data_IF_088795441172
#
_entry.id   IF_088795441172
#
_cell.length_a   1.000
_cell.length_b   1.000
_cell.length_c   1.000
_cell.angle_alpha   90.00
_cell.angle_beta   90.00
_cell.angle_gamma   90.00
#
_symmetry.space_group_name_H-M   'P 1'
#
loop_
_entity.id
_entity.type
_entity.pdbx_description
1 polymer ?
#
# COMPACT_ATOMS: atom_id res chain seq x y z
N UNK A 1 18.47 16.43 -11.45
CA UNK A 1 17.36 16.65 -9.53
C UNK A 1 16.06 16.35 -9.70
N UNK A 2 15.73 15.40 -10.63
CA UNK A 2 14.09 15.20 -10.40
C UNK A 2 14.59 13.27 -9.48
N UNK A 3 15.04 12.70 -9.73
CA UNK A 3 15.72 11.30 -9.44
C UNK A 3 15.91 11.60 -7.85
N UNK A 4 16.41 12.23 -7.45
CA UNK A 4 16.84 12.00 -6.09
C UNK A 4 15.26 11.84 -5.28
N UNK A 5 14.44 13.24 -5.51
CA UNK A 5 12.79 13.74 -5.17
C UNK A 5 12.33 12.31 -4.91
N UNK A 6 11.94 11.80 -6.44
CA UNK A 6 11.37 10.49 -6.31
C UNK A 6 11.51 9.36 -5.61
N UNK A 7 13.31 9.53 -5.28
CA UNK A 7 13.24 7.95 -4.68
C UNK A 7 13.26 8.15 -3.09
N UNK A 8 13.10 9.42 -2.79
CA UNK A 8 13.06 9.68 -1.40
C UNK A 8 11.60 10.01 -1.00
N UNK A 9 10.77 10.21 -1.76
CA UNK A 9 9.06 9.81 -1.73
C UNK A 9 8.77 8.38 -1.73
N UNK A 10 8.91 7.65 -2.69
CA UNK A 10 9.14 6.12 -2.58
C UNK A 10 9.60 5.50 -1.05
N UNK A 11 11.11 5.96 -0.39
CA UNK A 11 11.44 5.57 0.74
C UNK A 11 10.28 5.99 1.93
N UNK A 12 9.74 7.34 1.62
CA UNK A 12 8.62 8.05 2.71
C UNK A 12 7.63 6.76 2.64
N UNK A 13 6.98 6.21 1.34
CA UNK A 13 5.70 5.25 1.33
C UNK A 13 5.87 4.17 2.07
N UNK A 14 7.23 3.51 1.59
CA UNK A 14 7.35 2.51 1.85
C UNK A 14 8.13 2.41 3.51
N UNK A 15 8.29 3.72 4.14
CA UNK A 15 8.24 3.57 5.78
C UNK A 15 6.40 3.82 6.00
N UNK A 16 5.95 4.53 5.93
CA UNK A 16 4.68 4.45 5.96
C UNK A 16 4.24 3.57 5.70
N UNK A 17 4.09 2.55 5.09
CA UNK A 17 3.88 1.61 4.59
C UNK A 17 3.91 0.23 6.14
N UNK A 18 5.32 0.26 6.05
CA UNK A 18 5.56 -0.82 7.20
C UNK A 18 5.21 -0.30 8.45
N UNK A 19 4.84 1.25 9.04
CA UNK A 19 4.69 1.63 10.53
C UNK A 19 3.14 1.44 10.00
N UNK A 20 2.15 1.65 9.18
CA UNK A 20 1.16 0.77 9.17
C UNK A 20 0.79 -0.45 9.37
N UNK A 21 1.30 -1.33 8.60
CA UNK A 21 1.63 -3.07 8.79
C UNK A 21 1.72 -3.30 10.23
N UNK A 22 2.62 -2.83 10.95
CA UNK A 22 2.61 -2.89 12.69
C UNK A 22 1.57 -2.30 13.33
N UNK A 23 1.14 -1.41 13.08
CA UNK A 23 -0.34 -0.42 13.81
C UNK A 23 -1.64 -1.36 13.83
N UNK A 24 -1.44 -2.60 11.88
CA UNK A 24 -2.45 -3.18 11.81
C UNK A 24 -2.48 -4.64 12.73
N UNK A 25 -1.80 -4.60 12.57
CA UNK A 25 -1.12 -6.18 13.34
C UNK A 25 -0.97 -6.14 15.13
N UNK A 26 -0.89 -4.61 15.92
CA UNK A 26 -1.12 -4.09 16.85
C UNK A 26 -2.84 -4.24 17.50
N UNK A 27 -3.50 -3.56 16.35
CA UNK A 27 -5.24 -3.55 16.71
C UNK A 27 -5.56 -5.33 16.00
N UNK A 28 -5.02 -5.85 15.15
CA UNK A 28 -5.23 -7.18 15.18
C UNK A 28 -5.12 -7.76 16.73
N UNK A 29 -4.27 -8.06 17.29
CA UNK A 29 -3.80 -8.41 18.69
C UNK A 29 -4.59 -8.00 19.33
N UNK A 30 -4.91 -6.98 20.05
CA UNK A 30 -5.76 -6.13 20.76
C UNK A 30 -7.79 -6.64 20.66
N UNK A 31 -7.56 -6.76 19.53
CA UNK A 31 -9.01 -7.08 18.81
C UNK A 31 -9.32 -8.82 19.10
N UNK A 32 -8.17 -9.41 19.30
CA UNK A 32 -8.23 -10.84 19.33
C UNK A 32 -8.36 -11.09 20.84
N UNK A 33 -7.76 -9.97 21.28
CA UNK A 33 -7.50 -10.11 23.23
C UNK A 33 -8.65 -9.71 24.02
N UNK A 34 -9.79 -8.80 23.04
CA UNK A 34 -10.90 -8.47 23.27
C UNK A 34 -12.24 -9.51 23.28
N UNK A 35 -11.95 -10.11 22.29
CA UNK A 35 -13.02 -11.39 21.34
C UNK A 35 -12.70 -12.16 22.39
N UNK A 36 -11.60 -12.86 22.90
CA UNK A 36 -11.24 -13.80 23.89
C UNK A 36 -11.97 -13.61 24.86
N UNK A 37 -12.17 -12.32 25.43
CA UNK A 37 -12.77 -12.84 26.94
C UNK A 37 -11.63 -12.57 27.71
N UNK A 38 -10.67 -11.85 27.74
CA UNK A 38 -9.50 -12.39 28.37
C UNK A 38 -9.13 -11.34 29.71
N UNK A 39 -10.20 -10.83 29.74
CA UNK A 39 -10.52 -9.56 30.84
C UNK A 39 -12.03 -9.56 30.74
N UNK A 40 -12.40 -9.65 32.05
CA UNK A 40 -13.81 -9.46 32.74
C UNK A 40 -14.41 -7.96 32.31
N UNK A 41 -14.94 -7.35 31.66
CA UNK A 41 -15.48 -6.03 31.32
C UNK A 41 -16.74 -6.00 31.93
N UNK A 42 -17.40 -4.99 33.03
CA UNK A 42 -18.78 -4.53 32.87
C UNK A 42 -19.50 -3.89 31.86
N UNK A 43 -20.46 -3.86 31.58
CA UNK A 43 -21.18 -3.55 30.09
C UNK A 43 -20.84 -2.66 29.70
N UNK A 44 -20.62 -1.36 30.41
CA UNK A 44 -19.76 0.34 30.42
C UNK A 44 -18.36 0.32 29.91
N UNK A 45 -17.70 -0.51 30.79
CA UNK A 45 -16.06 -0.41 29.97
C UNK A 45 -15.90 -1.54 28.91
N UNK A 46 -17.05 -2.57 28.69
CA UNK A 46 -17.00 -3.28 27.04
C UNK A 46 -17.36 -1.91 26.38
N UNK A 47 -18.55 -1.49 26.32
CA UNK A 47 -18.85 -0.43 25.07
C UNK A 47 -17.54 1.19 25.12
N UNK A 48 -16.72 1.08 26.30
CA UNK A 48 -15.82 2.14 26.00
C UNK A 48 -14.68 1.56 25.42
N UNK A 49 -14.60 0.15 26.02
CA UNK A 49 -13.12 -0.41 24.82
C UNK A 49 -13.64 -0.94 23.35
N UNK A 50 -15.25 -1.28 23.38
CA UNK A 50 -15.14 -1.27 22.07
C UNK A 50 -15.12 0.01 21.01
N UNK A 51 -15.58 1.14 21.91
CA UNK A 51 -15.09 2.75 20.73
C UNK A 51 -13.86 2.69 20.96
N UNK A 52 -13.23 2.70 21.93
CA UNK A 52 -11.52 2.62 21.46
C UNK A 52 -11.16 1.85 20.43
N UNK A 53 -11.58 0.66 20.50
CA UNK A 53 -10.72 -0.34 19.25
C UNK A 53 -11.42 0.31 17.79
N UNK A 54 -12.87 1.02 17.99
CA UNK A 54 -13.33 1.35 16.31
C UNK A 54 -12.56 2.08 16.52
N UNK A 55 -12.34 3.69 16.99
CA UNK A 55 -11.41 4.36 16.81
C UNK A 55 -10.29 4.75 16.23
N UNK A 56 -9.64 3.47 16.76
CA UNK A 56 -8.21 2.90 16.39
C UNK A 56 -8.42 2.17 14.82
N UNK A 57 -9.23 1.70 15.01
CA UNK A 57 -9.80 1.13 13.24
C UNK A 57 -9.87 1.89 12.36
N UNK A 58 -10.54 2.85 12.74
CA UNK A 58 -10.53 4.42 12.03
C UNK A 58 -9.71 5.08 11.64
N UNK A 59 -8.80 5.27 12.59
CA UNK A 59 -7.47 5.74 12.12
C UNK A 59 -6.62 5.46 11.34
N UNK A 60 -6.62 4.24 11.52
CA UNK A 60 -6.10 3.20 10.46
C UNK A 60 -6.17 2.86 9.08
N UNK A 61 -7.32 3.14 8.95
CA UNK A 61 -8.23 3.43 7.67
C UNK A 61 -7.98 4.63 6.91
N UNK A 62 -8.21 6.05 7.85
CA UNK A 62 -7.71 7.26 7.48
C UNK A 62 -6.56 6.96 6.86
N UNK A 63 -5.31 6.16 7.29
CA UNK A 63 -3.98 6.31 7.09
C UNK A 63 -3.58 5.72 5.95
N UNK A 64 -4.47 4.64 5.65
CA UNK A 64 -4.63 3.87 4.44
C UNK A 64 -4.82 4.55 3.27
N UNK A 65 -6.38 5.05 3.10
CA UNK A 65 -6.87 6.24 2.35
C UNK A 65 -5.04 7.54 2.45
N UNK A 66 -4.68 7.92 2.71
CA UNK A 66 -3.74 9.22 2.46
C UNK A 66 -2.59 8.18 1.89
N UNK A 67 -1.93 7.31 2.38
CA UNK A 67 -0.82 6.46 1.66
C UNK A 67 -1.33 5.99 0.44
N UNK A 68 -2.97 5.91 -0.01
CA UNK A 68 -3.33 5.19 -1.31
C UNK A 68 -2.94 6.51 -2.19
N UNK A 69 -3.34 8.07 -1.83
CA UNK A 69 -3.49 9.04 -2.14
C UNK A 69 -1.74 9.60 -2.65
N UNK A 70 -1.13 8.84 -2.00
CA UNK A 70 0.35 9.69 -1.65
C UNK A 70 1.09 8.22 -3.27
N UNK A 71 0.88 7.18 -3.22
CA UNK A 71 0.79 6.32 -4.30
C UNK A 71 0.35 7.07 -5.69
N UNK A 72 -0.57 7.44 -6.15
CA UNK A 72 -1.52 7.89 -6.83
C UNK A 72 -0.84 9.26 -7.08
N UNK A 73 -0.51 10.00 -6.45
CA UNK A 73 0.03 11.07 -7.19
C UNK A 73 1.50 10.99 -7.62
N UNK A 74 2.40 9.88 -6.89
CA UNK A 74 3.50 9.76 -7.42
C UNK A 74 3.15 9.08 -8.92
N UNK A 75 2.48 7.92 -9.17
CA UNK A 75 1.76 7.03 -10.22
C UNK A 75 1.86 8.53 -11.46
N UNK A 76 1.06 9.75 -11.14
CA UNK A 76 0.91 10.93 -11.73
C UNK A 76 1.87 11.55 -12.20
N UNK A 77 3.32 11.44 -11.72
CA UNK A 77 4.32 12.36 -11.66
C UNK A 77 5.16 11.14 -12.36
N UNK A 78 5.09 9.94 -12.72
CA UNK A 78 5.94 9.48 -13.59
C UNK A 78 4.71 8.66 -14.19
N UNK A 79 5.11 8.88 -15.69
CA UNK A 79 3.73 8.68 -16.78
C UNK A 79 4.65 7.49 -17.27
N UNK A 80 3.15 6.54 -17.20
CA UNK A 80 3.92 5.20 -18.01
C UNK A 80 4.54 5.31 -19.12
N UNK A 81 6.11 4.49 -18.58
CA UNK A 81 6.53 5.11 -19.79
C UNK A 81 6.16 3.32 -20.76
N UNK A 82 5.75 3.47 -21.68
CA UNK A 82 4.87 2.96 -23.28
C UNK A 82 6.28 1.74 -23.04
N UNK A 83 5.82 0.72 -22.71
CA UNK A 83 6.66 -0.93 -22.87
C UNK A 83 7.26 -0.17 -24.35
N UNK A 84 8.70 -0.11 -24.68
CA UNK A 84 8.87 0.02 -26.46
C UNK A 84 8.17 -0.93 -26.72
N UNK A 85 7.80 -0.37 -27.99
CA UNK A 85 7.11 -1.39 -29.16
C UNK A 85 7.82 -2.57 -29.61
N UNK A 86 7.87 -3.58 -29.35
CA UNK A 86 8.25 -4.60 -30.09
C UNK A 86 8.87 -4.04 -31.24
N UNK A 87 9.94 -4.09 -31.96
CA UNK A 87 10.44 -3.62 -33.01
C UNK A 87 9.72 -4.25 -33.88
N UNK A 88 9.21 -4.00 -35.22
CA UNK A 88 8.81 -5.20 -36.26
C UNK A 88 10.02 -5.82 -36.58
N UNK A 89 10.21 -7.03 -36.48
CA UNK A 89 11.45 -7.88 -37.48
C UNK A 89 10.65 -7.61 -38.59
N UNK A 90 12.17 -7.31 -39.45
CA UNK A 90 12.35 -6.95 -41.01
C UNK A 90 11.42 -8.11 -41.40
N UNK A 91 11.14 -8.39 -42.64
CA UNK A 91 10.49 -9.47 -43.38
C UNK A 91 11.72 -10.05 -44.11
N UNK A 92 11.78 -11.28 -43.71
CA UNK A 92 12.58 -12.42 -44.06
C UNK A 92 12.63 -12.71 -45.55
N UNK A 93 12.62 -11.60 -46.29
CA UNK A 93 12.90 -11.55 -48.00
C UNK A 93 14.28 -11.57 -48.55
N UNK A 94 15.42 -12.12 -47.54
CA UNK A 94 16.83 -12.54 -48.65
C UNK A 94 17.11 -14.08 -47.81
N UNK A 95 16.15 -14.46 -48.45
CA UNK A 95 16.73 -16.57 -47.96
C UNK A 95 16.26 -17.09 -49.02
N UNK A 96 15.63 -16.78 -50.21
CA UNK A 96 15.89 -17.99 -51.42
C UNK A 96 15.92 -17.04 -52.78
N UNK A 97 16.71 -17.37 -53.25
CA UNK A 97 16.74 -17.58 -54.82
C UNK A 97 18.53 -17.40 -55.49
N UNK A 98 19.29 -18.54 -55.05
CA UNK A 98 20.85 -18.86 -55.38
C UNK A 98 20.69 -20.01 -55.15
N UNK A 99 20.19 -20.84 -55.99
CA UNK A 99 20.57 -22.05 -56.55
C UNK A 99 19.71 -22.46 -57.98
#
# INVERSE_FOLDING_TARGET
MADNTLHLKYEQIDLRTANLSGALMGLSDRLRAFCDGRVLYSGDELSGRAQDLAQEMNAIVARCAALDAMRQAYRDLVPDVPKMSEQPSLPDAARDHRR
#
